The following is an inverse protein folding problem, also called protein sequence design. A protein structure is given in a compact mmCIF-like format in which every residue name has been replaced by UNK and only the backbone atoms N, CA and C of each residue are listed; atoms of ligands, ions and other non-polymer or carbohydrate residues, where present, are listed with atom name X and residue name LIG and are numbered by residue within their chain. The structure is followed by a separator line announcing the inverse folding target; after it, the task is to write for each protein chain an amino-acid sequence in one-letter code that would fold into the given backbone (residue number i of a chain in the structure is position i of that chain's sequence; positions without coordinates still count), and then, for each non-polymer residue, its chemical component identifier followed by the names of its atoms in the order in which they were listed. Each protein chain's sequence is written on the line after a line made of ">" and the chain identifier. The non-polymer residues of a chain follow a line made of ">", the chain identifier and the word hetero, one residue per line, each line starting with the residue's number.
data_IF_418041337487
#
_entry.id   IF_418041337487
#
_cell.length_a   1.000
_cell.length_b   1.000
_cell.length_c   1.000
_cell.angle_alpha   90.00
_cell.angle_beta   90.00
_cell.angle_gamma   90.00
#
_symmetry.space_group_name_H-M   'P 1'
#
loop_
_entity.id
_entity.type
_entity.pdbx_description
1 polymer ?
#
# COMPACT_ATOMS: atom_id res chain seq x y z
N UNK A 1 31.74 18.53 -29.71
CA UNK A 1 31.53 18.56 -28.12
C UNK A 1 29.99 18.96 -28.24
N UNK A 2 28.24 18.37 -28.29
CA UNK A 2 27.70 18.76 -28.15
C UNK A 2 27.14 18.89 -26.56
N UNK A 3 27.00 19.81 -26.25
CA UNK A 3 26.29 20.68 -24.95
C UNK A 3 24.70 20.40 -24.79
N UNK A 4 24.79 18.72 -24.32
CA UNK A 4 23.35 18.28 -23.19
C UNK A 4 23.11 19.31 -22.67
N UNK A 5 22.48 20.73 -23.02
CA UNK A 5 21.58 21.43 -22.13
C UNK A 5 21.09 20.26 -20.95
N UNK A 6 21.55 20.08 -19.39
CA UNK A 6 20.93 19.18 -18.75
C UNK A 6 19.66 19.88 -18.23
N UNK A 7 18.48 19.79 -18.80
CA UNK A 7 17.54 20.10 -18.47
C UNK A 7 17.18 19.26 -16.91
N UNK A 8 17.03 20.23 -15.81
CA UNK A 8 16.81 19.97 -14.21
C UNK A 8 15.55 19.36 -14.69
N UNK A 9 15.64 18.10 -13.75
CA UNK A 9 14.27 17.08 -13.99
C UNK A 9 13.68 17.06 -12.99
N UNK A 10 12.24 17.28 -13.37
CA UNK A 10 11.32 17.67 -12.43
C UNK A 10 11.14 16.58 -10.98
N UNK A 11 11.44 17.81 -9.77
CA UNK A 11 11.11 17.31 -8.96
C UNK A 11 10.05 17.00 -8.08
N UNK A 12 9.34 15.97 -7.57
CA UNK A 12 8.02 15.97 -6.90
C UNK A 12 8.02 15.38 -5.66
N UNK A 13 6.69 16.40 -4.87
CA UNK A 13 7.11 16.14 -3.34
C UNK A 13 5.84 14.99 -2.98
N UNK A 14 6.43 14.02 -2.10
CA UNK A 14 5.85 12.62 -1.68
C UNK A 14 4.68 13.78 -0.45
N UNK A 15 3.19 12.77 -0.12
CA UNK A 15 2.05 13.37 0.53
C UNK A 15 2.62 14.01 2.12
N UNK A 16 3.81 13.35 2.78
CA UNK A 16 4.59 13.27 3.99
C UNK A 16 5.75 14.65 3.55
N UNK A 17 5.59 15.54 4.41
CA UNK A 17 5.86 17.20 4.32
C UNK A 17 8.08 16.63 4.37
N UNK A 18 8.93 17.37 3.61
CA UNK A 18 10.37 17.29 3.82
C UNK A 18 10.69 15.82 2.78
N UNK A 19 9.86 14.87 1.86
CA UNK A 19 10.13 13.63 1.31
C UNK A 19 10.12 14.17 0.05
N UNK A 20 10.72 13.52 -1.08
CA UNK A 20 11.34 14.30 -2.35
C UNK A 20 11.58 13.67 -3.20
N UNK A 21 11.72 13.16 -4.96
CA UNK A 21 11.60 12.63 -5.80
C UNK A 21 11.89 12.82 -7.12
N UNK A 22 12.49 12.03 -7.59
CA UNK A 22 12.35 12.24 -9.35
C UNK A 22 11.61 10.87 -9.88
N UNK A 23 11.46 11.26 -11.08
CA UNK A 23 10.66 10.45 -12.05
C UNK A 23 11.86 9.04 -11.93
N UNK A 24 12.81 9.72 -12.78
CA UNK A 24 14.12 8.69 -13.34
C UNK A 24 14.70 7.89 -11.57
N UNK A 25 14.57 8.16 -10.71
CA UNK A 25 14.85 7.73 -9.17
C UNK A 25 14.93 6.42 -9.18
N UNK A 26 15.73 5.50 -8.79
CA UNK A 26 15.25 4.31 -8.82
C UNK A 26 14.56 3.58 -7.52
N UNK A 27 14.63 4.88 -6.39
CA UNK A 27 14.02 4.32 -5.14
C UNK A 27 13.50 5.36 -5.00
N UNK A 28 12.22 5.77 -4.39
CA UNK A 28 11.29 6.96 -4.00
C UNK A 28 11.04 6.80 -2.31
N UNK A 29 11.41 7.77 -1.64
CA UNK A 29 12.03 7.48 -0.05
C UNK A 29 10.66 8.35 0.26
N UNK A 30 9.14 7.83 0.70
CA UNK A 30 8.03 8.70 0.74
C UNK A 30 7.58 9.20 2.00
N UNK A 31 7.99 8.43 3.03
CA UNK A 31 8.43 8.88 4.58
C UNK A 31 9.41 8.21 5.20
N UNK A 32 9.59 8.21 6.70
CA UNK A 32 10.90 7.74 7.37
C UNK A 32 10.99 6.26 6.74
N UNK A 33 9.55 5.57 6.92
CA UNK A 33 9.37 4.32 7.22
C UNK A 33 9.39 3.34 5.62
N UNK A 34 8.86 3.93 4.80
CA UNK A 34 8.13 3.47 3.52
C UNK A 34 9.31 4.16 2.88
N UNK A 35 9.38 3.18 1.24
CA UNK A 35 9.68 3.71 0.07
C UNK A 35 8.92 2.49 -1.04
N UNK A 36 9.38 3.07 -2.26
CA UNK A 36 9.06 2.10 -3.39
C UNK A 36 10.43 2.14 -4.34
N UNK A 37 9.99 1.10 -4.94
CA UNK A 37 11.21 1.29 -6.61
C UNK A 37 9.87 0.57 -7.86
N UNK A 38 10.11 1.72 -8.45
CA UNK A 38 9.06 2.04 -9.50
C UNK A 38 9.94 1.59 -10.61
N UNK A 39 11.05 1.39 -11.02
CA UNK A 39 11.86 1.13 -11.97
C UNK A 39 11.76 -0.53 -12.32
N UNK A 40 11.58 -1.33 -10.84
CA UNK A 40 11.24 -2.66 -10.90
C UNK A 40 9.90 -2.97 -11.91
N UNK A 41 8.61 -1.83 -11.85
CA UNK A 41 7.47 -2.23 -12.39
C UNK A 41 7.36 -1.81 -14.00
N UNK A 42 8.28 -0.56 -14.01
CA UNK A 42 8.70 -0.21 -15.76
C UNK A 42 9.23 -1.17 -16.02
N UNK A 43 10.41 -1.77 -15.71
CA UNK A 43 11.50 -2.73 -16.53
C UNK A 43 10.57 -4.07 -17.27
N UNK A 44 9.49 -4.52 -16.66
CA UNK A 44 8.52 -5.10 -16.81
C UNK A 44 7.59 -4.63 -17.95
N UNK A 45 7.55 -3.62 -17.81
CA UNK A 45 6.27 -2.72 -18.18
C UNK A 45 6.63 -2.68 -20.36
N UNK A 46 5.62 -2.07 -21.19
CA UNK A 46 6.22 -1.90 -22.39
C UNK A 46 6.28 -0.43 -22.35
N UNK A 47 7.50 -0.18 -23.07
CA UNK A 47 7.98 1.50 -23.56
C UNK A 47 6.78 2.59 -23.74
N UNK A 48 5.87 2.18 -24.67
CA UNK A 48 4.58 3.26 -24.33
C UNK A 48 4.32 3.56 -23.02
N UNK A 49 4.44 2.77 -21.75
CA UNK A 49 3.31 2.45 -20.96
C UNK A 49 4.44 3.24 -19.68
N UNK A 50 5.80 3.13 -19.72
CA UNK A 50 6.81 3.16 -18.58
C UNK A 50 6.64 4.74 -18.09
N UNK A 51 6.28 5.94 -18.69
CA UNK A 51 6.38 7.06 -18.57
C UNK A 51 4.72 7.39 -18.20
N UNK A 52 3.90 6.89 -18.37
CA UNK A 52 2.28 7.18 -18.07
C UNK A 52 2.11 6.69 -16.58
N UNK A 53 2.88 5.46 -16.68
CA UNK A 53 2.89 4.72 -15.05
C UNK A 53 3.79 5.31 -14.13
N UNK A 54 5.07 5.56 -14.11
CA UNK A 54 5.99 7.15 -13.48
C UNK A 54 5.20 8.08 -12.80
N UNK A 55 4.42 8.69 -13.77
CA UNK A 55 3.73 9.83 -14.05
C UNK A 55 2.24 10.10 -13.12
N UNK A 56 2.00 8.96 -13.40
CA UNK A 56 0.77 8.74 -12.04
C UNK A 56 0.99 8.29 -10.93
N UNK A 57 1.97 7.08 -10.68
CA UNK A 57 2.24 6.74 -9.57
C UNK A 57 2.80 8.19 -8.62
N UNK A 58 3.51 9.03 -9.54
CA UNK A 58 4.08 10.31 -8.40
C UNK A 58 2.84 11.05 -7.97
N UNK A 59 1.68 11.92 -9.17
CA UNK A 59 0.77 12.02 -8.35
C UNK A 59 -0.06 10.97 -6.95
N UNK A 60 -0.09 10.09 -7.45
CA UNK A 60 -0.39 8.87 -6.10
C UNK A 60 0.29 9.57 -4.60
N UNK A 61 1.70 9.19 -5.19
CA UNK A 61 3.03 9.85 -3.96
C UNK A 61 2.56 11.31 -3.74
N UNK A 62 2.68 12.04 -4.10
CA UNK A 62 2.15 13.55 -3.53
C UNK A 62 0.97 13.69 -2.74
N UNK A 63 -0.38 12.96 -3.08
CA UNK A 63 -1.75 13.18 -2.50
C UNK A 63 -1.99 11.96 -1.39
N UNK A 64 -1.63 11.11 -1.33
CA UNK A 64 -2.11 9.76 -0.60
C UNK A 64 -0.40 9.15 0.31
N UNK A 65 -1.18 8.40 0.90
CA UNK A 65 -0.43 7.72 2.18
C UNK A 65 0.50 6.55 1.39
N UNK A 66 2.16 6.98 1.99
CA UNK A 66 3.13 6.01 1.56
C UNK A 66 2.71 4.72 1.56
N UNK A 67 2.13 4.32 2.68
CA UNK A 67 1.59 2.49 2.37
C UNK A 67 1.20 2.12 1.02
N UNK A 68 -0.35 2.97 0.67
CA UNK A 68 -0.80 3.15 -0.29
C UNK A 68 -0.29 2.94 -1.63
N UNK A 69 0.78 3.54 -1.96
CA UNK A 69 1.53 3.82 -3.16
C UNK A 69 2.81 2.65 -3.22
N UNK A 70 2.98 2.09 -1.75
CA UNK A 70 3.69 0.81 -1.83
C UNK A 70 2.79 -0.85 -2.16
N UNK A 71 1.34 0.04 -1.99
CA UNK A 71 0.30 -1.07 -2.35
C UNK A 71 0.52 -1.34 -3.50
N UNK A 72 -0.02 -0.15 -4.12
CA UNK A 72 0.16 -0.03 -6.29
C UNK A 72 0.86 -0.74 -6.50
N UNK A 73 2.40 0.09 -6.30
CA UNK A 73 3.44 -0.35 -6.86
C UNK A 73 4.02 -2.13 -6.99
N UNK A 74 3.98 -2.69 -5.51
CA UNK A 74 3.38 -3.85 -4.92
C UNK A 74 2.57 -4.63 -6.33
N UNK A 75 1.55 -4.34 -6.31
CA UNK A 75 0.57 -4.82 -6.86
C UNK A 75 0.79 -5.07 -8.30
N UNK A 76 1.11 -3.76 -9.00
CA UNK A 76 1.75 -3.85 -10.29
C UNK A 76 3.37 -4.23 -10.85
N UNK A 77 4.39 -4.61 -9.78
CA UNK A 77 5.01 -5.34 -9.98
C UNK A 77 5.15 -6.99 -10.13
N UNK A 78 3.86 -7.35 -8.99
CA UNK A 78 3.42 -8.53 -9.40
C UNK A 78 2.71 -9.13 -10.37
N UNK A 79 1.33 -8.34 -10.94
CA UNK A 79 1.13 -8.16 -12.63
C UNK A 79 2.40 -8.00 -13.81
N UNK A 80 2.63 -7.28 -13.74
CA UNK A 80 3.62 -7.48 -14.77
C UNK A 80 4.47 -8.38 -14.99
N UNK A 81 4.81 -9.28 -13.68
CA UNK A 81 5.69 -10.48 -13.82
C UNK A 81 4.76 -11.45 -13.54
N UNK A 82 3.36 -11.38 -13.51
CA UNK A 82 2.75 -12.49 -13.95
C UNK A 82 2.57 -12.58 -15.01
N UNK A 83 2.03 -11.44 -15.80
CA UNK A 83 1.29 -11.85 -17.66
C UNK A 83 1.96 -11.00 -18.11
N UNK A 84 2.20 -11.14 -19.75
CA UNK A 84 2.55 -10.46 -21.15
C UNK A 84 1.18 -9.34 -21.00
N UNK A 85 2.00 -7.92 -20.85
CA UNK A 85 0.54 -7.06 -21.02
C UNK A 85 1.09 -5.70 -22.03
N UNK A 86 0.72 -5.49 -22.91
CA UNK A 86 1.02 -4.78 -24.27
C UNK A 86 0.07 -3.37 -24.09
N UNK A 87 -1.12 -3.35 -23.48
CA UNK A 87 -2.18 -2.70 -22.81
C UNK A 87 -2.75 -3.02 -21.79
N UNK A 88 -3.09 -1.92 -21.26
CA UNK A 88 -4.41 -2.44 -19.70
C UNK A 88 -5.73 -2.39 -20.59
N UNK A 89 -6.32 -3.67 -21.19
CA UNK A 89 -7.35 -3.36 -21.80
C UNK A 89 -8.41 -4.67 -20.67
N UNK A 90 -9.82 -4.85 -21.29
CA UNK A 90 -10.94 -5.79 -20.79
C UNK A 90 -9.68 -7.37 -20.12
N UNK A 91 -9.17 -7.65 -21.41
CA UNK A 91 -8.35 -8.98 -21.40
C UNK A 91 -7.45 -9.05 -19.79
N UNK A 92 -6.53 -8.54 -19.82
CA UNK A 92 -5.29 -8.04 -19.04
C UNK A 92 -6.07 -8.14 -17.24
N UNK A 93 -7.27 -6.84 -17.50
CA UNK A 93 -7.82 -6.98 -16.02
C UNK A 93 -8.88 -8.22 -15.70
N UNK A 94 -9.41 -9.29 -16.63
CA UNK A 94 -9.91 -9.87 -16.47
C UNK A 94 -9.03 -11.29 -15.68
N UNK A 95 -7.64 -11.43 -16.30
CA UNK A 95 -6.67 -12.29 -16.24
C UNK A 95 -5.62 -11.49 -14.73
N UNK A 96 -5.80 -10.90 -14.40
CA UNK A 96 -5.62 -10.01 -13.00
C UNK A 96 -6.62 -10.83 -12.19
N UNK A 97 -8.17 -10.37 -12.23
CA UNK A 97 -8.96 -10.94 -11.75
C UNK A 97 -9.24 -12.59 -11.67
N UNK A 98 -8.68 -13.34 -12.55
CA UNK A 98 -8.41 -14.48 -12.16
C UNK A 98 -7.13 -15.23 -11.45
N UNK A 99 -5.87 -14.58 -11.26
CA UNK A 99 -4.82 -14.57 -10.71
C UNK A 99 -5.49 -13.93 -9.38
N UNK A 100 -5.61 -13.05 -8.95
CA UNK A 100 -6.03 -12.63 -7.51
C UNK A 100 -6.91 -13.75 -6.44
N UNK A 101 -7.93 -14.19 -7.57
CA UNK A 101 -9.06 -15.57 -6.77
C UNK A 101 -9.87 -14.39 -5.75
N UNK A 102 -10.87 -15.39 -5.75
CA UNK A 102 -12.08 -14.41 -4.76
C UNK A 102 -11.43 -13.70 -3.14
N UNK A 103 -10.54 -14.46 -2.81
CA UNK A 103 -9.71 -14.03 -1.30
C UNK A 103 -8.85 -12.81 -1.85
N UNK A 104 -8.90 -12.32 -2.48
CA UNK A 104 -7.75 -10.98 -2.84
C UNK A 104 -8.54 -9.68 -4.02
N UNK A 105 -9.44 -10.36 -4.65
CA UNK A 105 -10.01 -9.68 -5.98
C UNK A 105 -10.38 -8.64 -5.04
N UNK A 106 -10.16 -7.88 -3.90
CA UNK A 106 -10.43 -6.53 -3.26
C UNK A 106 -9.40 -5.65 -3.83
N UNK A 107 -8.42 -6.06 -4.06
CA UNK A 107 -6.86 -5.42 -4.51
C UNK A 107 -7.46 -4.71 -6.32
N UNK A 108 -8.39 -5.22 -6.80
CA UNK A 108 -9.00 -5.02 -7.84
C UNK A 108 -9.56 -3.26 -7.73
N UNK A 109 -9.99 -2.54 -6.26
CA UNK A 109 -10.34 -1.69 -5.97
C UNK A 109 -9.18 -0.49 -6.45
N UNK A 110 -7.92 -0.66 -5.94
CA UNK A 110 -6.99 -0.21 -5.84
C UNK A 110 -6.36 0.23 -7.44
N UNK A 111 -7.22 -1.14 -8.45
CA UNK A 111 -6.27 -0.96 -9.88
C UNK A 111 -7.35 -0.11 -10.26
N UNK A 112 -8.41 -0.15 -10.02
CA UNK A 112 -9.69 0.70 -10.49
C UNK A 112 -9.61 2.33 -10.42
N UNK A 113 -8.92 2.57 -9.01
CA UNK A 113 -8.89 4.10 -8.87
C UNK A 113 -7.74 4.41 -9.61
N UNK A 114 -6.66 3.69 -9.47
CA UNK A 114 -5.25 3.90 -10.06
C UNK A 114 -5.15 4.47 -12.06
N UNK A 115 -5.80 3.16 -12.80
CA UNK A 115 -5.61 3.25 -13.93
C UNK A 115 -7.20 4.09 -14.36
N UNK A 116 -8.05 4.72 -13.22
CA UNK A 116 -9.11 5.73 -13.62
C UNK A 116 -8.34 6.94 -13.62
N UNK A 117 -7.30 7.13 -12.60
CA UNK A 117 -6.34 8.07 -13.08
C UNK A 117 -5.82 8.56 -13.95
N UNK A 118 -4.71 7.28 -14.52
CA UNK A 118 -4.05 7.17 -15.35
C UNK A 118 -4.90 7.84 -16.88
N UNK A 119 -5.70 7.10 -16.87
CA UNK A 119 -6.86 7.71 -18.06
C UNK A 119 -7.17 9.28 -18.20
N UNK A 120 -7.97 9.76 -17.10
CA UNK A 120 -8.25 11.17 -16.64
C UNK A 120 -6.61 12.12 -17.06
N UNK A 121 -5.75 11.32 -16.63
CA UNK A 121 -4.17 12.48 -17.21
C UNK A 121 -4.31 12.44 -18.66
N UNK A 122 -4.92 11.46 -19.21
CA UNK A 122 -4.76 11.14 -20.81
C UNK A 122 -3.91 10.43 -21.29
N UNK A 123 -2.76 9.87 -20.52
CA UNK A 123 -1.88 9.51 -20.49
C UNK A 123 -1.62 8.05 -21.13
N UNK A 124 -1.37 7.10 -22.50
CA UNK A 124 -1.41 6.07 -23.01
C UNK A 124 -0.84 4.85 -21.95
N UNK A 125 -1.78 3.70 -22.57
CA UNK A 125 -1.61 2.42 -21.73
C UNK A 125 -2.65 1.80 -21.45
N UNK A 126 -3.75 2.53 -21.01
CA UNK A 126 -4.95 2.42 -20.44
C UNK A 126 -6.22 2.24 -21.73
N UNK A 127 -6.71 1.48 -21.86
CA UNK A 127 -8.46 1.19 -22.62
C UNK A 127 -9.50 1.56 -22.22
N UNK A 128 -10.32 1.81 -22.66
CA UNK A 128 -11.59 2.13 -22.24
C UNK A 128 -12.75 0.85 -21.67
N UNK A 129 -12.02 -0.26 -21.83
CA UNK A 129 -12.67 -1.77 -22.12
C UNK A 129 -11.73 -2.22 -20.40
N UNK A 130 -10.66 -2.06 -20.28
CA UNK A 130 -10.37 -1.95 -18.65
C UNK A 130 -11.35 -1.64 -17.65
N UNK A 131 -11.64 -0.20 -17.80
CA UNK A 131 -12.63 -0.08 -16.61
C UNK A 131 -14.11 -1.05 -16.78
N UNK A 132 -14.74 -0.85 -18.05
CA UNK A 132 -15.91 -1.45 -18.57
C UNK A 132 -15.94 -2.56 -18.01
N UNK A 133 -14.89 -3.39 -18.09
CA UNK A 133 -14.67 -4.76 -17.37
C UNK A 133 -14.68 -4.86 -15.76
N UNK A 134 -13.75 -3.85 -15.15
CA UNK A 134 -13.66 -3.17 -13.85
C UNK A 134 -14.92 -3.20 -13.24
N UNK A 135 -16.35 -2.27 -14.21
CA UNK A 135 -17.64 -2.46 -13.73
C UNK A 135 -18.37 -3.67 -13.79
N UNK A 136 -18.10 -4.63 -14.61
CA UNK A 136 -18.56 -6.21 -14.93
C UNK A 136 -18.28 -6.91 -13.15
N UNK A 137 -16.83 -6.95 -13.15
CA UNK A 137 -16.56 -7.43 -12.39
C UNK A 137 -17.02 -7.37 -10.79
N UNK A 138 -17.36 -8.67 -10.28
CA UNK A 138 -18.03 -8.25 -8.64
C UNK A 138 -17.03 -8.38 -7.88
N UNK A 139 -16.72 -7.50 -7.26
CA UNK A 139 -15.46 -7.13 -6.36
C UNK A 139 -15.71 -7.28 -4.84
N UNK A 140 -15.17 -8.32 -4.38
CA UNK A 140 -16.02 -9.14 -2.82
C UNK A 140 -14.93 -7.76 -1.74
N UNK A 141 -15.24 -7.46 -0.84
CA UNK A 141 -15.14 -6.62 -0.10
C UNK A 141 -13.82 -7.78 0.88
N UNK A 142 -12.59 -6.90 1.29
CA UNK A 142 -11.73 -7.54 1.96
C UNK A 142 -12.59 -8.36 3.42
N UNK A 143 -12.59 -9.09 3.74
CA UNK A 143 -12.51 -9.96 4.75
C UNK A 143 -12.15 -9.54 6.44
N UNK A 144 -11.49 -8.11 6.44
CA UNK A 144 -10.81 -7.72 7.50
C UNK A 144 -11.51 -7.49 8.36
N UNK A 145 -11.08 -7.94 9.58
CA UNK A 145 -12.22 -8.49 10.43
C UNK A 145 -12.91 -9.32 11.31
N UNK A 146 -13.09 -10.19 10.08
CA UNK A 146 -14.17 -11.38 10.21
C UNK A 146 -13.66 -12.24 11.13
N UNK A 147 -12.51 -12.60 11.64
CA UNK A 147 -12.16 -13.14 12.59
C UNK A 147 -12.38 -12.50 14.03
N UNK A 148 -12.35 -11.36 14.40
CA UNK A 148 -12.23 -10.04 15.43
C UNK A 148 -14.52 -10.31 15.65
N UNK A 149 -15.04 -10.35 14.18
CA UNK A 149 -16.42 -10.17 14.35
C UNK A 149 -16.92 -11.46 15.06
N UNK A 150 -16.04 -12.33 14.27
CA UNK A 150 -16.47 -13.82 14.63
C UNK A 150 -16.21 -14.49 16.48
N UNK A 151 -15.28 -13.91 16.90
CA UNK A 151 -14.28 -14.05 18.11
C UNK A 151 -13.55 -15.31 17.96
N UNK A 152 -12.89 -15.34 16.63
CA UNK A 152 -12.23 -16.40 16.40
C UNK A 152 -11.24 -17.12 17.54
N UNK A 153 -11.35 -18.12 18.28
CA UNK A 153 -10.46 -18.02 19.24
C UNK A 153 -9.08 -18.60 19.29
N UNK A 154 -8.40 -18.08 17.96
CA UNK A 154 -6.95 -17.96 17.73
C UNK A 154 -6.79 -16.66 16.96
N UNK A 155 -7.50 -16.31 16.40
CA UNK A 155 -7.25 -14.99 15.84
C UNK A 155 -8.20 -13.65 15.69
N UNK A 156 -9.23 -14.04 16.67
CA UNK A 156 -10.09 -13.01 17.20
C UNK A 156 -9.58 -12.17 18.60
N UNK A 157 -10.36 -11.31 18.79
CA UNK A 157 -9.72 -10.44 20.37
C UNK A 157 -9.55 -11.45 21.34
N UNK A 158 -8.60 -10.85 22.16
CA UNK A 158 -8.30 -11.50 23.67
C UNK A 158 -9.55 -11.90 24.39
N UNK A 159 -9.75 -13.11 24.99
CA UNK A 159 -11.16 -12.87 25.99
C UNK A 159 -10.62 -11.95 27.20
N UNK A 160 -11.28 -11.96 28.13
CA UNK A 160 -11.01 -11.39 29.20
C UNK A 160 -10.06 -12.10 30.27
N UNK A 161 -10.20 -12.96 30.53
CA UNK A 161 -9.06 -14.44 30.60
C UNK A 161 -8.00 -13.77 30.62
N UNK A 162 -7.61 -14.14 29.15
CA UNK A 162 -6.43 -14.08 28.59
C UNK A 162 -5.77 -12.14 29.15
N UNK A 163 -7.14 -11.72 28.57
CA UNK A 163 -6.22 -10.28 28.63
C UNK A 163 -5.53 -10.09 30.13
N UNK A 164 -6.28 -10.82 31.42
CA UNK A 164 -6.00 -10.66 32.69
C UNK A 164 -4.79 -11.34 32.77
N UNK A 165 -4.59 -12.40 32.69
CA UNK A 165 -3.52 -13.14 32.81
C UNK A 165 -2.34 -12.23 31.94
N UNK A 166 -2.27 -11.69 30.91
CA UNK A 166 -0.98 -10.93 30.65
C UNK A 166 -0.80 -9.60 31.34
N UNK A 167 -1.81 -9.50 31.49
CA UNK A 167 -2.25 -7.48 32.47
C UNK A 167 -0.91 -7.91 33.57
N UNK A 168 -1.48 -9.03 34.45
CA UNK A 168 -0.80 -9.83 35.78
C UNK A 168 0.58 -10.11 35.52
N UNK A 169 0.76 -10.72 34.37
CA UNK A 169 2.21 -11.40 33.68
C UNK A 169 2.91 -9.82 33.72
N UNK A 170 2.62 -9.21 32.76
CA UNK A 170 3.19 -8.20 32.81
C UNK A 170 3.65 -7.12 33.78
N UNK A 171 2.68 -6.97 34.95
CA UNK A 171 2.70 -6.25 36.34
C UNK A 171 3.82 -6.84 37.00
N UNK A 172 4.09 -8.59 36.85
CA UNK A 172 5.36 -9.33 38.11
C UNK A 172 6.22 -8.99 36.76
N UNK A 173 6.40 -9.28 35.48
CA UNK A 173 7.80 -8.63 35.59
C UNK A 173 8.57 -7.21 35.49
N UNK A 174 7.66 -6.09 35.58
CA UNK A 174 7.76 -4.91 35.78
C UNK A 174 8.29 -5.08 37.29
N UNK A 175 7.59 -5.26 38.39
CA UNK A 175 7.91 -5.82 39.71
C UNK A 175 9.41 -6.30 39.67
N UNK A 176 9.47 -7.06 38.72
CA UNK A 176 10.74 -8.15 38.53
C UNK A 176 12.17 -7.22 38.26
N UNK A 177 12.07 -6.35 37.43
CA UNK A 177 12.64 -4.84 36.68
C UNK A 177 13.25 -5.93 35.36
N UNK A 178 12.72 -6.92 34.87
CA UNK A 178 13.20 -7.44 33.49
C UNK A 178 12.43 -6.84 32.54
N UNK A 179 11.00 -5.61 32.75
CA UNK A 179 11.29 -5.36 31.61
C UNK A 179 11.17 -3.60 31.79
N UNK A 180 11.36 -2.48 31.27
CA UNK A 180 11.72 -1.03 31.19
C UNK A 180 9.99 -0.51 31.61
N UNK A 181 9.85 0.70 32.00
CA UNK A 181 9.06 1.57 33.01
C UNK A 181 8.39 1.70 31.46
N UNK A 182 8.66 2.09 30.49
CA UNK A 182 8.15 2.72 29.50
C UNK A 182 7.56 1.45 28.29
N UNK A 183 7.78 0.06 28.68
CA UNK A 183 7.25 -1.19 27.78
C UNK A 183 5.86 -1.35 28.73
N UNK A 184 5.93 -1.18 30.39
CA UNK A 184 4.63 -1.22 31.16
C UNK A 184 3.76 -0.52 30.74
N UNK A 185 3.86 0.71 30.33
CA UNK A 185 2.64 1.70 30.68
C UNK A 185 2.64 1.70 29.17
N UNK A 186 3.10 1.53 28.04
CA UNK A 186 2.42 1.34 26.70
C UNK A 186 1.67 0.21 26.76
N UNK A 187 1.57 -1.18 26.87
CA UNK A 187 1.07 -2.23 27.40
C UNK A 187 -0.30 -2.00 27.75
N UNK A 188 -0.37 -0.68 29.15
CA UNK A 188 -1.23 -0.70 29.83
C UNK A 188 -2.33 0.29 29.22
N UNK A 189 -1.75 0.88 28.28
CA UNK A 189 -2.21 2.17 27.31
C UNK A 189 -2.83 1.24 26.34
N UNK A 190 -2.26 0.80 26.14
CA UNK A 190 -2.64 -0.47 24.84
C UNK A 190 -4.26 -0.97 25.10
N UNK A 191 -4.09 -1.85 26.08
CA UNK A 191 -5.23 -2.92 26.61
C UNK A 191 -6.14 -1.79 27.35
N UNK A 192 -5.88 -0.58 27.80
CA UNK A 192 -7.24 0.01 28.35
C UNK A 192 -8.02 0.53 27.52
N UNK A 193 -6.97 1.48 26.49
CA UNK A 193 -7.80 2.35 25.60
C UNK A 193 -8.24 1.95 24.17
N UNK A 194 -7.66 0.55 23.90
CA UNK A 194 -8.12 -0.12 22.43
C UNK A 194 -7.36 0.69 21.39
N UNK A 195 -6.46 1.75 21.46
CA UNK A 195 -6.03 2.93 20.70
C UNK A 195 -5.16 1.95 19.75
N UNK A 196 -4.80 2.33 18.75
CA UNK A 196 -4.12 1.90 17.42
C UNK A 196 -2.12 2.72 17.93
N UNK A 197 -1.39 1.56 17.98
CA UNK A 197 -0.21 1.54 18.27
C UNK A 197 0.50 3.16 17.67
N UNK A 198 0.13 3.75 16.51
CA UNK A 198 0.48 4.99 16.01
C UNK A 198 -0.41 6.03 16.85
N UNK A 199 -1.34 5.97 17.34
CA UNK A 199 -2.04 6.83 17.87
C UNK A 199 -1.48 7.20 19.24
N UNK A 200 -1.12 5.97 20.01
CA UNK A 200 -0.45 6.06 21.27
C UNK A 200 0.86 6.36 21.33
N UNK A 201 1.74 6.47 20.12
CA UNK A 201 3.46 7.05 19.83
C UNK A 201 2.94 8.31 19.59
N UNK A 202 1.83 8.87 19.71
CA UNK A 202 1.57 10.36 19.05
C UNK A 202 1.08 11.54 20.33
N UNK A 203 1.23 10.29 21.62
CA UNK A 203 0.48 10.91 23.02
C UNK A 203 1.42 12.01 23.14
N UNK A 204 0.85 13.00 23.47
CA UNK A 204 1.96 14.26 23.63
C UNK A 204 1.43 14.37 25.28
#
# INVERSE_FOLDING_TARGET
>A
MENKCIESEQIFFAKMNRYSFKLSDKKWQLDKENCVYPHKVVDRMPTKMKLSYLKTLAYYASEYSSSYIQSINNLFYKWFGAMTIDTIDDKAIYQLNVYLGSARNYKLNIVKAFITKWKKLNYPGVEATALRMLEKIKIIPNQTGEAVKRRDPNKGPLTETELNYILNSVSKFYLQKKIQPFLYCYILLLAITGRRPLQLISLK
#
